data_IF_934035047609
#
_entry.id   IF_934035047609
#
_cell.length_a   1.000
_cell.length_b   1.000
_cell.length_c   1.000
_cell.angle_alpha   90.00
_cell.angle_beta   90.00
_cell.angle_gamma   90.00
#
_symmetry.space_group_name_H-M   'P 1'
#
loop_
_entity.id
_entity.type
_entity.pdbx_description
1 polymer ?
#
# COMPACT_ATOMS: atom_id res chain seq x y z
N UNK A 1 2.66 -43.99 25.47
CA UNK A 1 2.02 -45.19 25.07
C UNK A 1 0.91 -45.10 24.94
N UNK A 2 0.50 -45.45 23.51
CA UNK A 2 -0.94 -45.73 23.27
C UNK A 2 -1.76 -46.75 23.62
N UNK A 3 -2.16 -46.70 24.51
CA UNK A 3 -3.12 -48.08 25.46
C UNK A 3 -4.71 -48.44 24.68
N UNK A 4 -4.75 -49.82 25.06
CA UNK A 4 -6.07 -50.28 24.63
C UNK A 4 -6.78 -50.76 25.75
N UNK A 5 -7.02 -50.28 26.62
CA UNK A 5 -7.63 -50.84 28.18
C UNK A 5 -8.52 -51.98 28.20
N UNK A 6 -9.60 -52.05 26.95
CA UNK A 6 -10.63 -52.87 26.78
C UNK A 6 -11.24 -53.45 25.39
N UNK A 7 -11.37 -54.41 25.15
CA UNK A 7 -11.51 -54.76 23.89
C UNK A 7 -12.22 -54.67 22.98
N UNK A 8 -12.83 -53.69 22.83
CA UNK A 8 -13.58 -52.95 22.25
C UNK A 8 -13.39 -51.06 21.70
N UNK A 9 -12.61 -50.66 22.61
CA UNK A 9 -11.98 -49.46 22.34
C UNK A 9 -10.83 -49.24 20.98
N UNK A 10 -11.11 -48.11 20.21
CA UNK A 10 -9.88 -47.69 19.88
C UNK A 10 -8.62 -47.59 20.85
N UNK A 11 -7.40 -47.72 20.55
CA UNK A 11 -6.58 -47.69 21.03
C UNK A 11 -6.14 -45.71 21.43
N UNK A 12 -5.76 -45.73 22.63
CA UNK A 12 -5.53 -44.10 23.24
C UNK A 12 -4.10 -43.86 23.55
N UNK A 13 -3.94 -42.17 23.51
CA UNK A 13 -2.28 -42.12 23.96
C UNK A 13 -2.27 -42.19 25.19
N UNK A 14 -1.30 -42.35 25.84
CA UNK A 14 -0.73 -41.81 27.10
C UNK A 14 0.87 -41.58 26.85
N UNK A 15 1.20 -40.18 27.81
CA UNK A 15 2.61 -39.64 27.28
C UNK A 15 2.92 -39.81 28.81
N UNK A 16 4.76 -40.57 28.54
CA UNK A 16 5.57 -40.68 29.76
C UNK A 16 6.58 -39.35 29.81
N UNK A 17 6.70 -38.88 30.60
CA UNK A 17 7.92 -38.04 30.86
C UNK A 17 8.88 -38.84 31.40
N UNK A 18 10.57 -37.70 31.55
CA UNK A 18 11.63 -38.52 31.41
C UNK A 18 11.88 -38.53 32.86
N UNK A 19 12.83 -39.31 33.21
CA UNK A 19 13.59 -39.90 34.15
C UNK A 19 13.63 -38.15 35.63
N UNK A 20 13.29 -38.30 36.68
CA UNK A 20 13.57 -37.27 37.23
C UNK A 20 15.06 -36.17 36.97
N UNK A 21 15.73 -36.82 36.70
CA UNK A 21 16.68 -36.35 37.13
C UNK A 21 17.67 -35.43 35.88
N UNK A 22 16.33 -34.94 34.14
CA UNK A 22 16.77 -34.77 33.34
C UNK A 22 16.93 -33.19 33.82
N UNK A 23 17.72 -32.63 33.02
CA UNK A 23 17.34 -30.77 33.32
C UNK A 23 17.23 -30.12 32.26
N UNK A 24 16.77 -30.57 30.85
CA UNK A 24 16.07 -30.25 30.11
C UNK A 24 15.03 -30.32 29.83
N UNK A 25 13.60 -29.74 30.35
CA UNK A 25 12.00 -30.36 30.22
C UNK A 25 11.41 -29.70 29.08
N UNK A 26 11.00 -29.53 27.92
CA UNK A 26 10.01 -29.28 27.32
C UNK A 26 8.80 -30.16 27.72
N UNK A 27 7.59 -29.83 28.57
CA UNK A 27 6.37 -30.80 29.24
C UNK A 27 5.73 -31.13 28.22
N UNK A 28 5.82 -29.91 27.03
CA UNK A 28 4.56 -30.26 26.54
C UNK A 28 4.79 -30.97 24.56
N UNK A 29 4.91 -32.24 24.49
CA UNK A 29 4.98 -33.23 23.20
C UNK A 29 3.79 -32.66 22.65
N UNK A 30 3.68 -32.46 21.19
CA UNK A 30 2.41 -31.63 20.66
C UNK A 30 2.39 -33.12 19.71
N UNK A 31 1.04 -33.40 19.25
CA UNK A 31 0.80 -34.79 18.39
C UNK A 31 1.51 -34.52 17.26
N UNK A 32 1.47 -32.52 16.51
CA UNK A 32 2.06 -32.43 15.38
C UNK A 32 3.94 -32.78 15.31
N UNK A 33 4.37 -32.32 16.25
CA UNK A 33 5.76 -32.69 16.78
C UNK A 33 6.19 -34.02 17.24
N UNK A 34 5.12 -34.84 17.06
CA UNK A 34 5.60 -36.46 16.91
C UNK A 34 5.47 -37.04 16.09
N UNK A 35 4.67 -36.13 14.85
CA UNK A 35 4.34 -37.00 13.34
C UNK A 35 5.07 -35.94 12.29
N UNK A 36 5.67 -35.52 13.06
CA UNK A 36 6.88 -34.84 11.58
C UNK A 36 5.70 -33.55 10.79
N UNK A 37 4.79 -32.87 11.41
CA UNK A 37 4.11 -31.95 10.92
C UNK A 37 4.59 -30.39 11.02
N UNK A 38 4.43 -30.18 10.26
CA UNK A 38 4.70 -28.44 10.24
C UNK A 38 3.26 -28.03 10.42
N UNK A 39 2.59 -28.42 10.21
CA UNK A 39 1.05 -27.61 9.52
C UNK A 39 -0.33 -28.47 10.71
N UNK A 40 -1.06 -27.52 11.49
CA UNK A 40 -2.32 -27.93 12.23
C UNK A 40 -3.11 -27.35 11.28
N UNK A 41 -4.55 -27.88 10.86
CA UNK A 41 -6.03 -27.36 10.44
C UNK A 41 -6.85 -28.15 11.30
N UNK A 42 -7.78 -27.09 11.40
CA UNK A 42 -9.14 -27.48 12.38
C UNK A 42 -10.37 -28.70 11.86
N UNK A 43 -9.75 -29.43 12.36
CA UNK A 43 -10.38 -31.06 12.22
C UNK A 43 -9.86 -31.19 10.83
N UNK A 44 -8.62 -31.46 10.99
CA UNK A 44 -8.10 -32.63 10.04
C UNK A 44 -7.63 -33.68 10.86
N UNK A 45 -7.22 -35.15 10.43
CA UNK A 45 -7.13 -36.06 10.92
C UNK A 45 -5.76 -35.88 10.52
N UNK A 46 -4.55 -36.20 11.61
CA UNK A 46 -3.44 -35.81 11.83
C UNK A 46 -2.89 -37.56 11.24
N UNK A 47 -3.15 -38.38 11.74
CA UNK A 47 -3.18 -39.50 10.71
C UNK A 47 -3.68 -39.95 10.01
N UNK A 48 -2.81 -40.76 8.97
CA UNK A 48 -3.46 -40.95 7.39
C UNK A 48 -4.52 -41.73 7.16
N UNK A 49 -5.04 -42.02 5.91
CA UNK A 49 -6.38 -41.75 5.82
C UNK A 49 -7.38 -43.51 6.49
N UNK A 50 -7.79 -42.95 7.29
CA UNK A 50 -8.58 -44.17 8.27
C UNK A 50 -9.96 -44.37 7.43
N UNK A 51 -9.79 -45.44 6.61
CA UNK A 51 -10.78 -46.09 5.96
C UNK A 51 -11.85 -46.40 6.69
N UNK A 52 -12.14 -45.54 7.55
CA UNK A 52 -14.14 -45.69 8.58
C UNK A 52 -15.02 -45.99 7.47
N UNK A 53 -15.45 -47.32 7.16
CA UNK A 53 -16.46 -47.19 6.02
C UNK A 53 -17.61 -46.66 6.92
N UNK A 54 -18.20 -45.84 5.81
CA UNK A 54 -19.74 -44.69 6.17
C UNK A 54 -19.65 -44.35 7.07
N UNK A 55 -18.66 -43.31 7.45
CA UNK A 55 -18.53 -42.17 8.20
C UNK A 55 -18.99 -40.67 7.49
N UNK A 56 -19.64 -39.71 8.35
CA UNK A 56 -19.40 -38.75 7.92
C UNK A 56 -18.65 -37.93 7.45
N UNK A 57 -18.76 -36.79 6.49
CA UNK A 57 -17.36 -36.28 5.57
C UNK A 57 -17.34 -35.32 6.71
N UNK A 58 -15.62 -35.63 7.42
CA UNK A 58 -15.81 -34.22 8.25
C UNK A 58 -15.19 -33.09 7.85
N UNK A 59 -15.89 -31.81 8.18
CA UNK A 59 -15.19 -30.60 7.88
C UNK A 59 -13.94 -29.95 7.95
N UNK A 60 -12.89 -30.52 7.65
CA UNK A 60 -11.42 -29.76 7.72
C UNK A 60 -11.57 -28.25 7.55
N UNK A 61 -11.33 -27.17 8.55
CA UNK A 61 -10.77 -26.35 7.68
C UNK A 61 -9.73 -25.87 6.78
N UNK A 62 -10.28 -24.92 5.70
CA UNK A 62 -9.43 -24.51 4.90
C UNK A 62 -8.28 -23.76 5.62
N UNK A 63 -8.27 -23.12 6.82
CA UNK A 63 -7.11 -22.20 7.25
C UNK A 63 -5.75 -23.10 7.94
N UNK A 64 -4.71 -22.75 8.05
CA UNK A 64 -3.50 -23.34 8.46
C UNK A 64 -2.84 -22.65 10.01
N UNK A 65 -2.58 -23.26 10.66
CA UNK A 65 -1.37 -22.53 11.65
C UNK A 65 0.07 -23.54 11.30
N UNK A 66 1.11 -23.01 10.96
CA UNK A 66 2.22 -23.50 11.37
C UNK A 66 2.00 -23.84 12.94
N UNK A 67 2.75 -25.13 13.43
CA UNK A 67 3.23 -25.78 14.61
C UNK A 67 4.47 -26.18 15.07
N UNK A 68 5.45 -25.94 13.75
CA UNK A 68 6.66 -26.38 14.05
C UNK A 68 7.31 -25.68 15.25
N UNK A 69 8.42 -26.39 15.88
CA UNK A 69 9.22 -25.45 17.48
C UNK A 69 10.40 -24.79 16.89
N UNK A 70 10.66 -25.26 15.62
CA UNK A 70 12.49 -24.51 14.51
C UNK A 70 11.18 -23.66 13.85
N UNK A 71 12.03 -22.19 13.96
CA UNK A 71 11.02 -21.29 13.27
C UNK A 71 11.80 -20.89 11.75
N UNK A 72 12.74 -21.51 11.47
CA UNK A 72 13.18 -21.77 9.59
C UNK A 72 12.09 -22.85 9.26
N UNK A 73 11.49 -23.74 10.00
CA UNK A 73 10.26 -24.78 9.41
C UNK A 73 9.28 -23.94 9.58
N UNK A 74 8.70 -22.70 10.12
CA UNK A 74 7.60 -22.26 10.17
C UNK A 74 7.95 -21.31 8.94
N UNK A 75 8.95 -20.49 8.92
CA UNK A 75 8.80 -19.83 7.78
C UNK A 75 8.89 -20.75 6.02
N UNK A 76 9.14 -21.64 5.98
CA UNK A 76 9.44 -22.76 5.28
C UNK A 76 7.34 -23.26 4.64
N UNK A 77 6.66 -23.10 5.86
CA UNK A 77 5.00 -22.79 5.91
C UNK A 77 4.74 -21.46 4.96
N UNK A 78 5.26 -20.67 5.70
CA UNK A 78 4.49 -19.46 4.76
C UNK A 78 4.74 -19.71 3.46
N UNK A 79 5.88 -20.04 3.42
CA UNK A 79 6.29 -20.11 1.51
C UNK A 79 5.56 -20.77 1.04
N UNK A 80 4.84 -22.14 1.44
CA UNK A 80 4.11 -23.38 0.86
C UNK A 80 2.98 -22.72 0.84
N UNK A 81 1.89 -22.53 2.24
CA UNK A 81 0.72 -21.95 2.53
C UNK A 81 0.45 -21.08 2.52
N UNK A 82 0.96 -19.52 2.34
CA UNK A 82 0.86 -18.29 2.42
C UNK A 82 -0.67 -17.62 2.12
N UNK A 83 -1.72 -17.98 1.77
CA UNK A 83 -2.94 -17.57 1.10
C UNK A 83 -3.68 -18.72 1.96
N UNK A 84 -3.56 -19.55 3.16
CA UNK A 84 -4.07 -20.76 3.48
C UNK A 84 -3.89 -19.83 5.36
N UNK A 85 -3.11 -19.02 5.20
CA UNK A 85 -2.81 -18.90 7.07
C UNK A 85 -3.58 -18.54 7.60
N UNK A 86 -3.89 -18.90 8.81
CA UNK A 86 -4.76 -17.94 9.66
C UNK A 86 -3.84 -16.92 10.35
N UNK A 87 -3.66 -15.49 9.87
CA UNK A 87 -2.65 -14.27 10.15
C UNK A 87 -3.19 -14.31 11.23
N UNK A 88 -4.06 -13.67 11.64
CA UNK A 88 -5.19 -13.41 13.01
C UNK A 88 -4.15 -14.43 13.80
N UNK A 89 -4.03 -15.69 14.58
CA UNK A 89 -3.20 -16.66 15.58
C UNK A 89 -1.84 -16.68 15.37
N UNK A 90 -0.75 -15.99 14.31
CA UNK A 90 0.06 -16.40 14.36
C UNK A 90 0.85 -15.48 15.86
N UNK A 91 2.08 -15.27 15.94
CA UNK A 91 2.71 -14.32 16.84
C UNK A 91 3.17 -13.17 16.19
N UNK A 92 3.24 -11.81 16.81
CA UNK A 92 3.25 -10.88 16.30
C UNK A 92 4.89 -10.72 15.66
N UNK A 93 5.74 -11.47 15.74
CA UNK A 93 6.87 -11.28 14.69
C UNK A 93 6.76 -12.09 13.43
N UNK A 94 5.93 -12.82 13.62
CA UNK A 94 5.67 -13.85 12.13
C UNK A 94 4.31 -13.43 11.19
N UNK A 95 3.95 -12.69 12.23
CA UNK A 95 2.71 -11.70 11.56
C UNK A 95 3.43 -10.86 10.07
N UNK A 96 4.64 -9.77 11.07
CA UNK A 96 5.76 -9.09 10.29
C UNK A 96 5.70 -9.71 9.25
N UNK A 97 6.29 -10.81 8.94
CA UNK A 97 7.36 -11.73 8.15
C UNK A 97 6.42 -12.50 7.63
N UNK A 98 5.09 -12.72 7.20
CA UNK A 98 3.81 -13.17 6.78
C UNK A 98 3.00 -11.55 6.05
N UNK A 99 3.22 -11.00 6.30
CA UNK A 99 2.73 -9.59 5.89
C UNK A 99 3.76 -9.18 4.99
N UNK A 100 5.34 -8.92 4.65
CA UNK A 100 5.86 -8.46 3.98
C UNK A 100 6.80 -9.98 2.71
N UNK A 101 6.22 -11.39 3.03
CA UNK A 101 6.22 -11.99 2.47
C UNK A 101 4.93 -12.27 1.74
N UNK A 102 3.64 -12.12 2.29
CA UNK A 102 2.46 -11.84 1.31
C UNK A 102 2.51 -10.14 0.09
N UNK A 103 3.20 -9.32 0.47
CA UNK A 103 3.92 -7.88 0.08
C UNK A 103 4.21 -8.43 -1.08
N UNK A 104 5.81 -8.94 -1.09
CA UNK A 104 6.25 -9.42 -2.16
C UNK A 104 5.65 -10.33 -2.87
N UNK A 105 4.78 -11.74 -2.61
CA UNK A 105 4.43 -12.71 -4.10
C UNK A 105 2.97 -12.52 -4.02
N UNK A 106 2.19 -11.24 -3.74
CA UNK A 106 1.10 -11.39 -4.11
C UNK A 106 0.52 -10.69 -5.46
N UNK A 107 -0.56 -11.39 -5.92
CA UNK A 107 -0.66 -11.07 -7.69
C UNK A 107 -2.16 -10.64 -7.43
N UNK A 108 -2.50 -10.26 -8.72
CA UNK A 108 -3.51 -9.26 -9.06
C UNK A 108 -4.84 -9.85 -7.96
N UNK A 109 -5.29 -11.33 -8.66
CA UNK A 109 -6.34 -11.48 -7.95
C UNK A 109 -6.48 -12.03 -6.64
N UNK A 110 -5.24 -11.75 -6.10
CA UNK A 110 -4.67 -12.20 -4.33
C UNK A 110 -5.01 -11.28 -3.44
N UNK A 111 -5.19 -9.39 -4.42
CA UNK A 111 -5.26 -8.43 -3.96
C UNK A 111 -6.03 -8.16 -2.81
N UNK A 112 -7.17 -8.27 -3.27
CA UNK A 112 -8.67 -8.72 -2.29
C UNK A 112 -8.41 -9.09 -1.06
N UNK A 113 -7.50 -10.73 -1.69
CA UNK A 113 -7.66 -11.46 -0.51
C UNK A 113 -6.57 -11.13 0.90
N UNK A 114 -5.53 -10.94 0.20
CA UNK A 114 -4.24 -10.50 1.18
C UNK A 114 -4.80 -8.99 2.29
N UNK A 115 -5.22 -8.42 1.53
CA UNK A 115 -6.43 -7.22 2.84
C UNK A 115 -7.15 -8.00 3.80
N UNK A 116 -7.82 -8.79 3.63
CA UNK A 116 -8.97 -9.55 4.15
C UNK A 116 -8.42 -10.11 5.18
N UNK A 117 -7.44 -10.94 4.94
CA UNK A 117 -6.34 -11.47 5.78
C UNK A 117 -5.81 -10.39 6.68
N UNK A 118 -5.27 -9.25 6.53
CA UNK A 118 -4.95 -8.25 7.58
C UNK A 118 -6.24 -7.27 8.10
N UNK A 119 -7.91 -7.84 8.20
CA UNK A 119 -8.84 -7.48 8.74
C UNK A 119 -8.45 -6.78 10.10
N UNK A 120 -7.90 -7.89 11.01
CA UNK A 120 -7.50 -7.47 12.47
C UNK A 120 -6.78 -6.16 12.94
N UNK A 121 -6.04 -6.12 11.83
CA UNK A 121 -4.48 -5.24 11.97
C UNK A 121 -5.88 -3.75 12.22
N UNK A 122 -5.76 -2.90 13.69
CA UNK A 122 -6.66 -1.93 14.35
C UNK A 122 -5.40 -1.00 13.77
N UNK A 123 -4.30 -1.17 13.70
CA UNK A 123 -2.82 -0.10 14.24
C UNK A 123 -2.35 0.54 12.58
N UNK A 124 -2.79 -0.17 11.95
CA UNK A 124 -2.58 -0.53 10.13
C UNK A 124 -0.90 -0.92 10.11
N UNK A 125 -0.28 -1.49 11.03
CA UNK A 125 0.82 -1.50 10.49
C UNK A 125 1.75 -3.05 9.57
N UNK A 126 1.10 -4.06 9.95
CA UNK A 126 0.86 -5.19 9.30
C UNK A 126 0.70 -4.59 7.86
N UNK A 127 -0.05 -3.81 7.71
CA UNK A 127 -0.79 -3.77 6.26
C UNK A 127 0.16 -2.39 5.65
N UNK A 128 0.88 -1.81 6.36
CA UNK A 128 1.84 -0.70 6.33
C UNK A 128 3.51 -1.47 5.66
N UNK A 129 3.36 -2.58 7.05
CA UNK A 129 4.25 -3.63 5.84
C UNK A 129 4.32 -4.37 4.86
N UNK A 130 3.13 -5.40 4.41
CA UNK A 130 2.84 -5.56 3.20
C UNK A 130 2.55 -4.22 2.43
N UNK A 131 2.06 -3.52 2.28
CA UNK A 131 2.28 -2.24 1.22
C UNK A 131 3.70 -1.78 0.83
N UNK A 132 4.25 -1.75 1.94
CA UNK A 132 5.90 -1.10 1.62
C UNK A 132 6.61 -2.37 1.01
N UNK A 133 6.27 -3.52 1.29
CA UNK A 133 7.02 -4.26 1.01
C UNK A 133 6.99 -4.78 -0.67
N UNK A 134 5.70 -4.71 -0.81
CA UNK A 134 4.62 -4.64 -2.29
C UNK A 134 5.44 -3.58 -3.05
N UNK A 135 5.21 -2.62 -2.72
CA UNK A 135 6.32 -1.37 -3.26
C UNK A 135 7.69 -2.18 -4.08
N UNK A 136 8.31 -2.52 -3.06
CA UNK A 136 9.56 -2.78 -3.19
C UNK A 136 10.66 -3.90 -3.64
N UNK A 137 9.63 -4.94 -3.32
CA UNK A 137 10.00 -6.36 -4.06
C UNK A 137 8.86 -7.40 -4.71
N UNK A 138 7.62 -6.22 -5.06
CA UNK A 138 6.42 -6.88 -6.13
C UNK A 138 7.00 -6.70 -7.51
N UNK A 139 7.04 -8.02 -8.21
CA UNK A 139 7.45 -8.00 -9.61
C UNK A 139 6.50 -6.97 -10.71
N UNK A 140 5.05 -6.88 -9.92
CA UNK A 140 3.98 -6.42 -10.83
C UNK A 140 3.89 -4.64 -10.82
N UNK A 141 4.00 -4.16 -11.62
CA UNK A 141 3.82 -2.78 -11.96
C UNK A 141 2.54 -1.85 -11.43
N UNK A 142 1.41 -2.66 -11.93
CA UNK A 142 0.41 -2.58 -11.44
C UNK A 142 0.45 -2.90 -10.08
N UNK A 143 0.76 -3.29 -9.58
CA UNK A 143 0.23 -3.67 -7.91
C UNK A 143 0.98 -2.96 -7.13
N UNK A 144 2.26 -2.09 -7.72
CA UNK A 144 3.09 -1.59 -7.02
C UNK A 144 2.35 0.00 -7.12
N UNK A 145 2.05 0.12 -7.80
CA UNK A 145 0.82 1.57 -8.02
C UNK A 145 -0.02 1.42 -7.42
N UNK A 146 -1.53 0.46 -7.24
CA UNK A 146 -2.15 0.11 -6.38
C UNK A 146 -1.95 -0.24 -4.66
N UNK A 147 0.00 -0.34 -4.89
CA UNK A 147 0.07 -0.36 -3.13
C UNK A 147 0.26 1.20 -2.78
N UNK A 148 0.84 1.76 -3.93
CA UNK A 148 0.83 3.53 -3.45
C UNK A 148 -0.18 4.12 -3.41
N UNK A 149 -1.58 3.73 -4.09
CA UNK A 149 -2.61 4.15 -3.86
C UNK A 149 -3.31 4.08 -2.92
N UNK A 150 -2.81 3.07 -2.14
CA UNK A 150 -3.50 2.29 -0.53
C UNK A 150 -2.42 2.90 0.42
N UNK A 151 -1.53 3.42 0.42
CA UNK A 151 -0.68 4.29 1.14
C UNK A 151 -0.47 5.67 1.07
N UNK A 152 -0.81 6.11 -0.20
CA UNK A 152 -1.66 7.28 -0.44
C UNK A 152 -3.18 7.66 0.09
N UNK A 153 -3.50 6.44 0.10
CA UNK A 153 -5.50 6.55 1.39
C UNK A 153 -5.30 6.84 2.55
N UNK A 154 -4.10 5.63 3.26
CA UNK A 154 -4.51 5.57 4.72
C UNK A 154 -3.54 7.03 5.22
N UNK A 155 -2.99 8.08 4.52
CA UNK A 155 -2.74 9.23 5.42
C UNK A 155 -0.93 9.14 6.30
N UNK A 156 -0.49 7.70 6.45
CA UNK A 156 0.43 7.52 7.14
C UNK A 156 1.68 8.61 6.46
N UNK A 157 2.33 9.34 7.04
CA UNK A 157 3.07 10.23 6.61
C UNK A 157 4.61 9.50 6.53
N UNK A 158 5.01 8.26 6.96
CA UNK A 158 6.31 7.47 7.34
C UNK A 158 5.69 6.39 6.06
N UNK A 159 4.94 6.25 5.71
CA UNK A 159 5.35 4.88 5.00
C UNK A 159 4.97 5.72 2.97
N UNK A 160 4.34 6.96 3.71
CA UNK A 160 4.27 8.26 2.46
C UNK A 160 6.06 8.76 1.96
N UNK A 161 6.66 8.90 3.30
CA UNK A 161 7.94 9.25 2.57
C UNK A 161 8.71 7.97 2.40
N UNK A 162 8.46 6.97 2.77
CA UNK A 162 9.19 5.71 2.62
C UNK A 162 9.17 5.15 0.92
N UNK A 163 7.52 5.04 0.22
CA UNK A 163 7.23 4.97 -0.84
C UNK A 163 8.04 6.42 -1.56
N UNK A 164 7.96 7.42 -1.17
CA UNK A 164 8.65 8.15 -2.45
C UNK A 164 10.01 7.78 -2.72
N UNK A 165 10.87 7.37 -1.63
CA UNK A 165 12.49 7.03 -2.07
C UNK A 165 12.42 5.45 -2.50
N UNK A 166 11.66 4.60 -2.69
CA UNK A 166 11.46 3.42 -3.01
C UNK A 166 11.15 4.04 -4.68
N UNK A 167 10.05 4.98 -4.42
CA UNK A 167 9.98 5.39 -6.48
C UNK A 167 10.87 6.21 -6.97
N UNK A 168 11.63 6.37 -6.51
CA UNK A 168 13.08 7.35 -7.24
C UNK A 168 13.75 5.72 -7.99
N UNK A 169 13.43 5.16 -7.41
CA UNK A 169 14.31 3.79 -8.39
C UNK A 169 13.53 3.03 -9.18
N UNK A 170 12.33 3.50 -9.77
CA UNK A 170 11.53 3.03 -10.86
C UNK A 170 12.05 3.82 -12.01
N UNK A 171 11.53 2.30 -12.58
CA UNK A 171 11.86 2.90 -14.23
C UNK A 171 10.88 4.17 -14.49
N UNK A 172 11.34 4.79 -15.77
CA UNK A 172 11.36 6.49 -16.20
C UNK A 172 9.44 6.14 -16.08
N UNK A 173 8.63 5.47 -17.25
CA UNK A 173 7.26 5.61 -17.24
C UNK A 173 6.33 5.18 -15.92
N UNK A 174 6.56 3.98 -15.40
CA UNK A 174 6.56 3.91 -14.21
C UNK A 174 6.40 4.74 -12.75
N UNK A 175 7.85 5.41 -12.52
CA UNK A 175 7.90 6.71 -11.83
C UNK A 175 7.16 7.83 -12.29
N UNK A 176 6.52 8.00 -13.41
CA UNK A 176 5.92 9.06 -14.06
C UNK A 176 4.33 8.50 -13.56
N UNK A 177 3.78 7.58 -13.94
CA UNK A 177 2.72 7.33 -12.85
C UNK A 177 2.49 7.19 -11.71
N UNK A 178 3.64 6.57 -10.62
CA UNK A 178 3.84 6.87 -9.76
C UNK A 178 3.25 8.44 -8.93
N UNK A 179 4.18 8.87 -9.18
CA UNK A 179 4.31 10.46 -8.89
C UNK A 179 3.16 11.16 -9.40
N UNK A 180 2.19 10.80 -10.38
CA UNK A 180 0.69 11.38 -10.80
C UNK A 180 -0.01 10.87 -9.30
N UNK A 181 -0.29 9.74 -8.62
CA UNK A 181 -0.92 9.12 -7.93
C UNK A 181 -0.64 10.05 -6.40
N UNK A 182 0.81 10.08 -6.27
CA UNK A 182 1.02 10.76 -5.05
C UNK A 182 0.59 12.11 -5.20
N UNK A 183 1.19 13.07 -6.17
CA UNK A 183 0.34 14.34 -6.32
C UNK A 183 -1.02 14.92 -6.20
N UNK A 184 -1.74 13.94 -6.91
CA UNK A 184 -3.41 13.91 -6.71
C UNK A 184 -3.46 13.35 -4.87
N UNK A 185 -2.52 12.79 -4.31
CA UNK A 185 -3.70 12.44 -3.12
C UNK A 185 -2.66 14.05 -2.26
N UNK A 186 -1.54 13.99 -2.51
CA UNK A 186 -1.20 15.69 -1.95
C UNK A 186 -2.26 16.63 -2.29
N UNK A 187 -2.79 16.47 -3.41
CA UNK A 187 -3.96 17.97 -4.48
C UNK A 187 -5.30 17.25 -3.42
N UNK A 188 -5.65 16.51 -3.15
CA UNK A 188 -6.49 16.53 -2.71
C UNK A 188 -6.80 16.15 -1.43
N UNK A 189 -5.86 15.64 -0.52
CA UNK A 189 -5.84 15.42 1.25
C UNK A 189 -4.41 15.98 1.48
N UNK A 190 -4.57 16.25 3.05
CA UNK A 190 -3.72 16.69 3.66
C UNK A 190 -3.12 15.11 4.44
N UNK A 191 -1.83 15.22 3.75
CA UNK A 191 -0.85 13.77 4.33
C UNK A 191 0.43 14.59 5.04
N UNK A 192 1.11 14.60 6.13
CA UNK A 192 1.66 14.83 7.00
C UNK A 192 1.56 16.73 7.27
N UNK A 193 2.98 16.85 8.22
CA UNK A 193 3.02 18.13 8.10
C UNK A 193 3.42 18.90 6.76
N UNK A 194 3.19 20.82 6.64
CA UNK A 194 3.36 21.39 5.75
C UNK A 194 4.51 21.13 4.85
N UNK A 195 5.59 21.54 5.30
CA UNK A 195 6.86 21.38 5.62
C UNK A 195 7.29 20.20 5.08
N UNK A 196 6.68 18.80 5.36
CA UNK A 196 6.92 17.33 4.91
C UNK A 196 6.14 17.81 3.47
N UNK A 197 5.11 17.76 3.08
CA UNK A 197 4.51 18.24 1.87
C UNK A 197 5.19 18.85 0.70
N UNK A 198 5.54 19.61 1.24
CA UNK A 198 6.53 21.03 0.75
C UNK A 198 7.77 19.92 -0.23
N UNK A 199 8.43 19.42 1.16
CA UNK A 199 9.96 18.35 0.51
C UNK A 199 9.21 17.05 -0.42
N UNK A 200 8.22 16.91 0.14
CA UNK A 200 7.70 15.67 -0.99
C UNK A 200 7.34 15.96 -2.44
N UNK A 201 6.64 17.39 -2.67
CA UNK A 201 6.33 17.40 -4.05
C UNK A 201 7.74 17.83 -4.56
N UNK A 202 8.72 18.56 -3.83
CA UNK A 202 9.64 19.21 -5.24
C UNK A 202 10.76 17.74 -4.93
N UNK A 203 10.50 16.99 -4.17
CA UNK A 203 11.41 15.56 -4.36
C UNK A 203 10.54 14.82 -5.68
N UNK A 204 9.06 14.70 -5.64
CA UNK A 204 8.68 14.21 -6.81
C UNK A 204 8.70 14.97 -8.07
N UNK A 205 8.78 16.16 -8.07
CA UNK A 205 8.98 17.02 -9.17
C UNK A 205 10.38 16.75 -10.14
N UNK A 206 11.34 16.89 -9.12
CA UNK A 206 12.35 16.23 -9.48
C UNK A 206 12.89 14.97 -10.45
N UNK A 207 11.85 14.05 -9.58
CA UNK A 207 12.21 12.85 -10.26
C UNK A 207 11.26 12.48 -12.03
N UNK A 208 10.51 13.79 -12.58
CA UNK A 208 9.73 13.99 -13.37
C UNK A 208 9.93 15.45 -13.93
N UNK A 209 11.24 15.52 -13.82
CA UNK A 209 11.66 17.28 -14.22
C UNK A 209 11.40 17.70 -15.65
N UNK A 210 11.86 16.16 -17.02
CA UNK A 210 11.60 16.67 -18.11
C UNK A 210 10.35 16.67 -18.19
N UNK A 211 9.31 16.47 -17.70
CA UNK A 211 7.47 16.37 -18.08
C UNK A 211 7.28 17.71 -17.64
N UNK A 212 8.03 18.48 -16.30
CA UNK A 212 7.55 19.80 -16.40
C UNK A 212 8.49 21.21 -17.29
N UNK A 213 9.90 20.58 -18.10
CA UNK A 213 10.80 21.27 -19.03
C UNK A 213 9.65 21.07 -20.57
N UNK A 214 9.33 20.04 -20.70
CA UNK A 214 8.66 19.73 -21.78
C UNK A 214 7.46 20.67 -21.77
N UNK A 215 6.51 20.34 -20.75
CA UNK A 215 5.59 21.48 -20.53
C UNK A 215 5.71 23.13 -21.04
N UNK A 216 6.87 23.33 -19.77
CA UNK A 216 7.53 24.71 -19.70
C UNK A 216 7.75 25.59 -21.30
N UNK A 217 8.92 24.52 -22.02
CA UNK A 217 9.17 25.02 -23.21
C UNK A 217 8.08 25.00 -24.22
N UNK A 218 6.94 24.16 -24.14
CA UNK A 218 5.41 24.27 -25.18
C UNK A 218 5.02 25.55 -24.84
N UNK A 219 4.88 25.86 -23.63
CA UNK A 219 4.26 27.31 -23.44
C UNK A 219 4.50 28.35 -23.33
N UNK A 220 6.11 28.69 -23.04
CA UNK A 220 6.96 29.69 -23.67
C UNK A 220 8.45 29.45 -23.95
N UNK A 221 8.42 29.64 -24.60
CA UNK A 221 10.03 29.28 -25.83
C UNK A 221 11.58 30.25 -25.09
N UNK A 222 11.47 30.99 -24.08
CA UNK A 222 12.03 31.30 -23.62
C UNK A 222 12.74 30.66 -22.23
N UNK A 223 12.07 29.87 -22.12
CA UNK A 223 12.35 28.57 -21.09
C UNK A 223 13.83 27.50 -21.62
N UNK A 224 14.04 27.43 -22.65
CA UNK A 224 15.20 26.64 -23.43
C UNK A 224 16.28 27.76 -23.03
N UNK A 225 16.09 28.88 -23.45
CA UNK A 225 17.56 29.94 -22.77
C UNK A 225 16.93 29.87 -21.54
N UNK A 226 16.48 30.22 -20.78
CA UNK A 226 17.03 30.43 -19.17
C UNK A 226 17.68 28.90 -18.62
N UNK A 227 17.17 27.79 -19.01
CA UNK A 227 17.23 26.72 -18.42
C UNK A 227 18.99 26.20 -19.10
N UNK A 228 18.99 26.62 -20.11
CA UNK A 228 20.41 26.28 -21.04
C UNK A 228 21.03 27.06 -20.70
N UNK A 229 20.95 28.83 -19.97
CA UNK A 229 22.06 29.72 -19.56
C UNK A 229 22.38 28.83 -18.42
N UNK A 230 21.70 28.62 -17.46
CA UNK A 230 21.80 27.99 -16.09
C UNK A 230 22.61 26.58 -15.70
N UNK A 231 22.24 25.57 -16.71
CA UNK A 231 22.69 24.57 -17.09
C UNK A 231 24.59 25.13 -17.51
N UNK A 232 24.63 25.54 -18.08
CA UNK A 232 25.89 26.13 -19.01
C UNK A 232 26.70 26.96 -18.66
N UNK A 233 26.30 27.24 -17.19
CA UNK A 233 27.14 28.17 -16.09
C UNK A 233 27.62 27.53 -14.88
N UNK A 234 28.51 28.06 -14.52
CA UNK A 234 28.93 27.69 -13.14
C UNK A 234 29.89 28.77 -11.93
N UNK A 235 29.43 28.77 -10.71
CA UNK A 235 30.25 29.88 -10.06
C UNK A 235 29.63 30.78 -9.80
N UNK A 236 29.89 32.28 -9.63
CA UNK A 236 29.36 33.49 -9.28
C UNK A 236 28.34 33.36 -11.06
N UNK A 237 28.20 32.99 -12.08
CA UNK A 237 27.75 32.75 -13.24
C UNK A 237 26.05 32.66 -12.97
N UNK A 238 26.38 31.14 -11.95
CA UNK A 238 25.30 30.14 -12.06
C UNK A 238 24.71 30.48 -11.14
N UNK A 239 24.82 31.60 -9.82
CA UNK A 239 24.28 32.38 -9.13
C UNK A 239 23.27 32.91 -9.62
N UNK A 240 24.04 33.88 -10.35
CA UNK A 240 23.22 35.17 -11.14
C UNK A 240 22.05 34.52 -12.47
N UNK A 241 22.18 33.57 -12.95
CA UNK A 241 21.25 32.91 -13.85
C UNK A 241 20.22 31.81 -12.99
N UNK A 242 20.27 31.31 -12.36
CA UNK A 242 19.30 31.04 -11.10
C UNK A 242 18.14 32.05 -10.73
N UNK A 243 18.89 33.09 -9.96
CA UNK A 243 18.25 34.62 -10.11
C UNK A 243 17.64 35.00 -11.16
N UNK A 244 17.78 34.92 -12.48
CA UNK A 244 18.11 35.74 -13.29
C UNK A 244 16.23 34.80 -13.53
N UNK A 245 16.45 33.11 -13.70
CA UNK A 245 15.54 32.56 -14.25
C UNK A 245 13.74 32.43 -12.64
N UNK A 246 14.69 32.37 -11.12
CA UNK A 246 13.58 32.90 -10.65
C UNK A 246 12.91 34.27 -10.95
N UNK A 247 13.36 35.41 -11.39
CA UNK A 247 13.04 36.76 -11.08
C UNK A 247 12.08 36.19 -12.51
N UNK A 248 12.22 35.53 -13.53
CA UNK A 248 11.57 35.24 -14.83
C UNK A 248 10.00 34.74 -14.23
N UNK A 249 10.58 33.62 -13.72
CA UNK A 249 9.32 32.53 -13.31
C UNK A 249 8.60 33.04 -12.33
N UNK A 250 8.45 34.59 -11.60
CA UNK A 250 7.47 35.28 -11.05
C UNK A 250 6.79 36.09 -11.42
N UNK A 251 6.93 36.24 -13.17
CA UNK A 251 6.38 37.20 -14.38
C UNK A 251 4.91 36.13 -14.65
N UNK A 252 5.83 35.26 -14.76
CA UNK A 252 4.70 34.14 -15.35
C UNK A 252 3.41 33.71 -14.95
N UNK A 253 2.30 32.55 -14.84
CA UNK A 253 1.45 32.40 -14.19
C UNK A 253 2.34 31.02 -13.39
N UNK A 254 1.15 30.90 -12.33
CA UNK A 254 1.16 29.88 -11.16
C UNK A 254 2.10 28.47 -12.23
N UNK A 255 1.22 28.09 -12.75
CA UNK A 255 1.81 26.65 -13.37
C UNK A 255 3.33 26.73 -14.19
N UNK A 256 3.13 27.49 -15.09
CA UNK A 256 4.28 27.68 -15.56
C UNK A 256 5.63 28.29 -14.06
N UNK A 257 5.28 28.91 -13.73
CA UNK A 257 6.08 29.47 -12.58
C UNK A 257 6.74 28.04 -12.05
N UNK A 258 5.66 27.07 -11.70
CA UNK A 258 5.97 25.49 -11.38
C UNK A 258 6.67 24.71 -12.10
N UNK A 259 6.43 24.89 -13.15
CA UNK A 259 7.12 23.47 -14.17
C UNK A 259 8.87 24.77 -14.29
N UNK A 260 9.02 25.79 -14.51
CA UNK A 260 10.25 26.24 -14.22
C UNK A 260 10.72 26.00 -13.08
N UNK A 261 10.70 26.26 -12.11
CA UNK A 261 11.40 25.83 -11.04
C UNK A 261 11.46 24.32 -10.84
N UNK A 262 10.75 23.75 -10.98
CA UNK A 262 10.47 21.91 -11.27
C UNK A 262 11.70 21.83 -12.07
N UNK A 263 11.81 22.20 -13.19
CA UNK A 263 13.01 21.72 -14.63
C UNK A 263 14.54 22.38 -14.24
N UNK A 264 14.34 23.62 -13.16
CA UNK A 264 15.97 24.14 -12.96
C UNK A 264 16.90 23.48 -12.06
N UNK A 265 17.91 22.68 -12.37
CA UNK A 265 18.72 22.31 -12.03
C UNK A 265 19.86 23.35 -11.67
N UNK A 266 20.27 23.20 -10.38
CA UNK A 266 21.70 24.11 -9.28
C UNK A 266 22.16 23.23 -8.70
N UNK A 267 23.59 23.43 -9.03
CA UNK A 267 24.83 22.65 -9.05
C UNK A 267 26.00 23.68 -8.13
N UNK A 268 25.75 24.69 -7.50
CA UNK A 268 26.68 25.65 -6.61
C UNK A 268 25.55 25.79 -5.64
N UNK A 269 26.18 25.83 -4.48
CA UNK A 269 24.88 26.24 -2.93
C UNK A 269 24.12 27.55 -3.37
N UNK A 270 24.70 28.68 -3.96
CA UNK A 270 24.33 30.06 -3.65
C UNK A 270 23.04 29.87 -5.16
N UNK A 271 23.39 29.17 -5.75
CA UNK A 271 22.21 29.11 -7.00
C UNK A 271 21.01 28.20 -6.54
N UNK A 272 21.53 27.04 -5.52
CA UNK A 272 20.01 26.04 -4.98
C UNK A 272 19.76 26.65 -3.76
N UNK A 273 20.58 27.90 -3.38
CA UNK A 273 19.39 28.85 -2.37
C UNK A 273 18.69 29.81 -3.03
N UNK A 274 19.32 30.30 -3.70
CA UNK A 274 18.02 31.31 -5.11
C UNK A 274 16.90 30.42 -5.46
N UNK A 275 17.00 29.28 -5.59
CA UNK A 275 15.70 27.70 -6.49
C UNK A 275 14.81 27.55 -5.48
N UNK A 276 15.96 27.04 -4.21
CA UNK A 276 15.14 26.63 -2.62
C UNK A 276 14.21 27.86 -2.22
N UNK A 277 14.70 28.95 -2.38
CA UNK A 277 14.06 30.11 -1.71
C UNK A 277 12.81 30.40 -2.56
N UNK A 278 12.60 30.21 -3.87
CA UNK A 278 11.58 30.28 -5.09
C UNK A 278 10.22 29.14 -4.73
N UNK A 279 11.18 28.11 -4.97
CA UNK A 279 10.43 27.02 -4.20
C UNK A 279 9.56 27.09 -2.89
N UNK A 280 10.17 27.46 -1.95
CA UNK A 280 9.18 27.63 -0.45
C UNK A 280 8.83 28.99 -0.66
N UNK A 281 8.34 30.03 -1.60
CA UNK A 281 7.43 30.56 -1.74
C UNK A 281 6.57 30.38 -1.88
N UNK A 282 6.42 29.38 -3.36
CA UNK A 282 5.57 28.92 -4.35
C UNK A 282 4.75 27.71 -3.36
N UNK A 283 5.30 26.91 -2.40
CA UNK A 283 4.91 26.04 -1.75
C UNK A 283 4.05 26.31 -0.69
N UNK A 284 4.05 27.89 -0.32
CA UNK A 284 2.95 28.31 0.80
C UNK A 284 1.57 27.46 0.77
N UNK A 285 1.11 26.96 -0.32
CA UNK A 285 -0.07 25.96 -0.71
C UNK A 285 -0.11 24.86 -1.08
N UNK A 286 0.56 23.90 -0.20
CA UNK A 286 1.28 22.54 -0.97
C UNK A 286 0.44 21.77 -1.92
N UNK A 287 -1.35 21.67 -1.78
CA UNK A 287 -2.01 20.78 -2.40
C UNK A 287 -2.48 21.88 -3.61
N UNK A 288 -2.07 23.40 -3.79
CA UNK A 288 -2.50 23.97 -5.08
C UNK A 288 -1.03 23.84 -5.64
N UNK A 289 0.08 23.57 -5.01
CA UNK A 289 1.25 23.39 -5.85
C UNK A 289 1.11 21.78 -6.44
N UNK A 290 0.77 20.80 -5.76
CA UNK A 290 0.84 19.58 -6.25
C UNK A 290 0.11 19.26 -7.40
N UNK A 291 -1.22 20.22 -7.93
CA UNK A 291 -2.47 20.26 -8.82
C UNK A 291 -1.56 21.25 -9.86
N UNK A 292 -1.10 21.86 -9.66
CA UNK A 292 -0.26 22.95 -11.07
C UNK A 292 0.72 21.81 -11.72
N UNK A 293 1.51 21.09 -10.58
CA UNK A 293 2.46 20.28 -11.23
C UNK A 293 1.90 18.79 -11.70
N UNK A 294 0.69 18.39 -11.51
CA UNK A 294 0.15 17.46 -11.95
C UNK A 294 -0.39 17.63 -13.30
N UNK A 295 -1.10 18.64 -13.61
CA UNK A 295 -1.80 19.44 -14.84
C UNK A 295 -0.80 19.18 -15.88
N UNK A 296 0.90 19.41 -15.86
CA UNK A 296 1.70 19.12 -16.52
C UNK A 296 1.96 17.79 -17.22
N UNK A 297 1.39 17.11 -16.69
CA UNK A 297 1.37 15.20 -17.16
C UNK A 297 0.73 15.39 -18.29
N UNK A 298 1.14 14.73 -19.30
CA UNK A 298 0.30 14.21 -20.50
C UNK A 298 -1.00 14.08 -20.49
N UNK A 299 -2.01 14.59 -20.74
CA UNK A 299 -3.41 14.18 -20.48
C UNK A 299 -3.46 12.51 -21.41
N UNK A 300 -3.51 11.24 -20.44
CA UNK A 300 -3.26 10.23 -21.56
C UNK A 300 -4.10 10.11 -22.70
N UNK A 301 -3.29 9.55 -23.64
CA UNK A 301 -3.97 9.80 -25.55
C UNK A 301 -4.86 8.78 -25.29
N UNK A 302 -5.94 8.72 -24.74
CA UNK A 302 -6.86 7.32 -24.60
C UNK A 302 -7.08 7.13 -26.43
N UNK A 303 -6.79 5.91 -26.64
CA UNK A 303 -6.20 5.40 -27.99
C UNK A 303 -7.30 5.81 -29.05
N UNK A 304 -6.85 7.04 -29.69
CA UNK A 304 -6.87 7.38 -31.58
C UNK A 304 -6.14 6.21 -32.52
N UNK A 305 -5.54 5.06 -32.20
CA UNK A 305 -5.65 4.22 -32.90
C UNK A 305 -6.23 3.24 -33.07
N UNK A 306 -7.49 3.01 -32.38
CA UNK A 306 -8.17 1.70 -32.83
C UNK A 306 -9.72 2.01 -33.74
N UNK A 307 -9.07 3.19 -33.86
CA UNK A 307 -10.60 3.64 -34.93
C UNK A 307 -10.20 3.42 -35.84
N UNK A 308 -8.78 3.62 -36.61
CA UNK A 308 -8.44 3.18 -37.80
C UNK A 308 -8.26 1.83 -38.25
N UNK A 309 -8.75 0.99 -37.83
CA UNK A 309 -8.34 -0.60 -38.14
C UNK A 309 -9.98 -1.59 -38.16
N UNK A 310 -10.62 0.00 -38.46
CA UNK A 310 -12.38 -0.95 -38.93
C UNK A 310 -12.67 0.38 -39.68
N UNK A 311 -12.29 0.44 -40.80
CA UNK A 311 -12.53 1.36 -41.95
C UNK A 311 -11.91 0.64 -43.02
N UNK A 312 -11.20 -0.57 -43.42
CA UNK A 312 -10.87 -1.01 -44.22
C UNK A 312 -10.97 -2.41 -44.02
N UNK A 313 -12.27 -2.49 -44.67
CA UNK A 313 -13.04 -4.24 -44.56
C UNK A 313 -14.84 -4.27 -44.68
N UNK A 314 -15.09 -3.22 -45.61
CA UNK A 314 -16.49 -2.98 -45.75
C UNK A 314 -16.52 -2.33 -47.68
N UNK A 315 -16.28 -2.87 -48.55
CA UNK A 315 -17.02 -2.44 -49.63
C UNK A 315 -16.08 -3.43 -50.96
N UNK A 316 -16.99 -4.34 -50.77
CA UNK A 316 -16.70 -5.54 -51.84
C UNK A 316 -17.76 -6.60 -52.08
N UNK A 317 -18.52 -6.11 -52.87
CA UNK A 317 -20.22 -7.49 -53.01
C UNK A 317 -19.76 -7.80 -54.45
N UNK A 318 -19.99 -8.58 -54.71
CA UNK A 318 -19.50 -9.82 -55.39
C UNK A 318 -20.26 -11.04 -56.10
N UNK A 319 -21.23 -11.45 -55.57
CA UNK A 319 -21.89 -12.85 -56.20
C UNK A 319 -21.76 -14.02 -56.76
N UNK A 320 -22.27 -15.07 -56.31
CA UNK A 320 -22.68 -15.86 -56.89
C UNK A 320 -22.35 -17.77 -56.17
N UNK A 321 -23.30 -18.66 -56.17
CA UNK A 321 -23.69 -20.09 -56.42
C UNK A 321 -24.32 -20.56 -55.17
N UNK A 322 -25.46 -21.13 -55.51
CA UNK A 322 -26.21 -22.15 -55.17
C UNK A 322 -25.60 -23.43 -53.60
N UNK A 323 -26.67 -24.01 -53.50
CA UNK A 323 -26.45 -24.61 -51.82
C UNK A 323 -26.42 -26.04 -52.07
N UNK A 324 -25.86 -27.10 -51.23
CA UNK A 324 -26.15 -28.45 -50.63
C UNK A 324 -26.51 -28.73 -49.63
N UNK A 325 -27.75 -29.08 -48.86
CA UNK A 325 -27.35 -30.23 -47.58
C UNK A 325 -27.38 -31.66 -47.63
N UNK A 326 -27.56 -32.24 -46.71
CA UNK A 326 -27.12 -32.69 -45.43
C UNK A 326 -26.39 -33.89 -44.87
N UNK A 327 -25.88 -34.01 -43.76
CA UNK A 327 -25.99 -35.53 -43.41
C UNK A 327 -25.60 -35.01 -41.63
N UNK A 328 -25.74 -36.51 -40.78
CA UNK A 328 -26.40 -36.30 -39.89
C UNK A 328 -25.41 -37.61 -39.00
N UNK A 329 -25.55 -37.63 -37.82
CA UNK A 329 -25.56 -38.36 -36.65
C UNK A 329 -25.28 -37.44 -35.10
N UNK A 330 -25.94 -37.67 -34.88
CA UNK A 330 -26.38 -38.60 -33.43
C UNK A 330 -25.41 -38.83 -32.35
N UNK A 331 -26.01 -38.36 -31.29
CA UNK A 331 -25.83 -39.10 -29.83
C UNK A 331 -24.65 -39.51 -29.39
N UNK A 332 -24.13 -39.28 -27.92
CA UNK A 332 -25.50 -39.45 -26.82
C UNK A 332 -24.41 -38.27 -25.80
N UNK A 333 -25.26 -37.34 -24.86
CA UNK A 333 -26.21 -37.68 -23.95
C UNK A 333 -25.57 -36.90 -22.56
N UNK A 334 -26.51 -36.30 -22.02
CA UNK A 334 -27.22 -36.30 -20.51
C UNK A 334 -25.99 -36.44 -19.15
N UNK A 335 -25.64 -35.71 -18.19
CA UNK A 335 -26.66 -34.69 -17.39
C UNK A 335 -26.39 -33.98 -16.33
N UNK A 336 -26.27 -33.36 -15.60
CA UNK A 336 -26.74 -31.70 -15.77
C UNK A 336 -25.93 -30.90 -14.58
N UNK A 337 -26.46 -30.10 -14.38
CA UNK A 337 -26.08 -29.05 -13.48
C UNK A 337 -25.87 -27.35 -13.53
N UNK A 338 -27.00 -26.80 -13.31
CA UNK A 338 -26.98 -25.27 -13.27
C UNK A 338 -26.25 -24.81 -11.99
N UNK A 339 -26.14 -23.55 -11.92
CA UNK A 339 -26.80 -22.20 -11.52
C UNK A 339 -26.19 -21.14 -11.81
N UNK A 340 -26.49 -20.23 -12.27
CA UNK A 340 -26.53 -18.66 -11.99
C UNK A 340 -26.63 -18.11 -10.72
N UNK A 341 -26.05 -16.84 -10.74
CA UNK A 341 -26.41 -16.15 -9.84
C UNK A 341 -26.10 -14.39 -10.22
N UNK A 342 -26.81 -14.05 -10.77
CA UNK A 342 -25.94 -12.72 -11.00
C UNK A 342 -27.12 -11.96 -10.23
N UNK A 343 -26.40 -10.68 -9.27
CA UNK A 343 -27.37 -10.13 -8.74
C UNK A 343 -26.82 -8.10 -9.11
N UNK A 344 -27.71 -7.97 -9.25
CA UNK A 344 -27.95 -6.44 -9.57
C UNK A 344 -27.87 -5.29 -8.60
N UNK A 345 -26.96 -3.70 -8.67
CA UNK A 345 -27.20 -3.08 -7.74
C UNK A 345 -28.42 -2.38 -7.75
N UNK A 346 -29.01 -1.82 -6.84
CA UNK A 346 -30.27 -0.90 -6.59
C UNK A 346 -30.15 0.00 -5.91
N UNK A 347 -30.05 1.60 -6.76
CA UNK A 347 -29.99 2.82 -6.59
C UNK A 347 -31.65 3.01 -6.81
N UNK A 348 -31.77 3.68 -5.47
CA UNK A 348 -33.71 3.81 -5.60
C UNK A 348 -33.48 5.31 -4.60
N UNK A 349 -33.87 6.26 -5.42
CA UNK A 349 -34.49 7.62 -5.29
C UNK A 349 -35.71 7.75 -5.54
N UNK A 350 -36.19 8.55 -4.22
CA UNK A 350 -37.65 9.09 -4.00
C UNK A 350 -38.53 10.14 -3.31
N UNK A 351 -38.78 11.07 -4.13
CA UNK A 351 -39.30 12.17 -3.29
C UNK A 351 -40.67 12.84 -3.97
N UNK A 352 -41.36 13.16 -2.70
CA UNK A 352 -43.00 13.53 -2.79
C UNK A 352 -43.33 13.27 -1.22
N UNK A 353 -43.19 14.70 0.06
CA UNK A 353 -43.83 15.66 -0.17
C UNK A 353 -45.71 15.15 0.73
N UNK A 354 -45.83 16.11 2.21
CA UNK A 354 -46.60 16.53 2.24
C UNK A 354 -46.35 17.23 3.94
N UNK A 355 -46.66 18.47 3.99
CA UNK A 355 -46.33 19.42 4.90
C UNK A 355 -47.46 19.58 5.97
N UNK A 356 -47.42 19.79 7.28
CA UNK A 356 -48.39 20.46 8.08
C UNK A 356 -47.57 21.47 9.00
N UNK A 357 -47.57 23.04 9.07
CA UNK A 357 -47.56 24.07 9.49
C UNK A 357 -47.18 23.79 11.09
N UNK A 358 -46.17 25.22 11.74
CA UNK A 358 -46.53 25.64 12.84
C UNK A 358 -45.32 25.30 14.18
N UNK A 359 -44.84 25.87 14.86
CA UNK A 359 -44.62 27.40 15.25
C UNK A 359 -44.34 27.73 16.22
N UNK A 360 -43.07 28.42 16.35
CA UNK A 360 -43.04 29.24 17.12
C UNK A 360 -41.48 29.54 17.45
N UNK A 361 -41.17 31.19 16.41
CA UNK A 361 -39.64 31.61 17.74
C UNK A 361 -40.50 32.69 18.64
N UNK A 362 -39.04 32.29 19.55
CA UNK A 362 -38.85 32.97 20.63
C UNK A 362 -37.49 32.91 21.05
N UNK A 363 -36.77 34.39 20.49
CA UNK A 363 -35.25 34.40 20.66
C UNK A 363 -34.92 35.27 21.95
N UNK A 364 -33.73 34.72 22.94
CA UNK A 364 -32.85 35.53 23.93
C UNK A 364 -31.38 35.94 23.48
N UNK A 365 -31.58 37.02 23.55
CA UNK A 365 -30.25 38.02 23.76
C UNK A 365 -29.63 37.87 25.29
N UNK A 366 -28.55 37.74 25.89
CA UNK A 366 -28.08 38.61 26.88
C UNK A 366 -26.52 37.78 26.45
N UNK A 367 -26.09 39.27 26.71
CA UNK A 367 -24.40 39.15 26.89
C UNK A 367 -24.43 39.26 28.63
N UNK A 368 -23.31 38.89 29.21
CA UNK A 368 -22.28 39.67 29.95
C UNK A 368 -21.39 39.23 30.47
N UNK A 369 -20.04 39.71 30.86
CA UNK A 369 -18.78 39.13 31.76
C UNK A 369 -18.11 37.89 31.49
N UNK A 370 -16.74 37.58 30.77
CA UNK A 370 -15.91 38.21 31.60
C UNK A 370 -15.03 38.17 32.47
N UNK A 371 -13.81 36.69 32.63
CA UNK A 371 -13.27 36.81 34.36
C UNK A 371 -11.87 36.37 33.88
N UNK A 372 -10.89 36.99 34.05
CA UNK A 372 -9.59 36.97 33.50
C UNK A 372 -8.55 36.36 34.64
N UNK A 373 -8.57 35.25 34.77
CA UNK A 373 -8.12 34.60 35.30
C UNK A 373 -6.26 33.99 35.16
N UNK A 374 -5.57 34.99 35.56
CA UNK A 374 -3.78 35.05 35.24
C UNK A 374 -3.57 33.87 36.40
N UNK A 375 -2.73 33.49 36.22
CA UNK A 375 -2.16 32.19 37.17
C UNK A 375 -0.40 32.49 36.58
N UNK A 376 0.20 32.62 37.51
CA UNK A 376 1.52 32.78 37.40
C UNK A 376 2.62 31.32 37.26
N UNK A 377 3.66 31.43 36.85
CA UNK A 377 4.90 30.57 37.00
C UNK A 377 5.48 30.28 38.29
N UNK A 378 5.43 29.04 39.15
CA UNK A 378 5.99 29.48 40.41
C UNK A 378 7.35 28.10 41.22
N UNK A 379 7.71 27.56 40.49
CA UNK A 379 8.87 26.47 40.46
C UNK A 379 9.09 25.70 41.86
N UNK A 380 10.18 24.81 42.14
CA UNK A 380 10.76 24.16 41.83
C UNK A 380 10.53 22.44 41.99
N UNK A 381 11.41 21.55 40.86
CA UNK A 381 11.27 20.27 41.67
C UNK A 381 12.00 19.06 40.40
N UNK A 382 13.53 19.10 40.09
CA UNK A 382 14.41 18.18 39.63
C UNK A 382 15.97 18.42 39.90
N UNK A 383 16.16 17.86 40.31
CA UNK A 383 17.53 17.55 41.24
C UNK A 383 18.48 15.94 40.85
N UNK A 384 18.66 15.93 40.10
CA UNK A 384 19.36 14.03 39.67
C UNK A 384 20.36 14.22 40.03
N UNK A 385 20.81 13.49 41.25
CA UNK A 385 22.23 12.66 41.42
C UNK A 385 22.68 11.48 41.72
N UNK A 386 22.91 10.64 40.79
CA UNK A 386 23.29 9.52 40.31
C UNK A 386 24.74 9.43 40.69
N UNK A 387 25.34 8.85 41.51
CA UNK A 387 26.64 7.88 41.52
C UNK A 387 26.63 6.99 42.18
N UNK A 388 27.13 5.80 41.74
CA UNK A 388 27.77 4.55 42.09
C UNK A 388 28.52 4.07 40.76
N UNK A 389 29.51 3.39 41.17
CA UNK A 389 30.39 2.29 40.32
C UNK A 389 30.75 1.54 41.78
N UNK A 390 30.87 0.36 42.36
CA UNK A 390 31.71 -0.71 42.66
C UNK A 390 31.97 -2.10 41.98
N UNK A 391 33.16 -2.28 41.96
CA UNK A 391 32.80 -3.87 41.63
C UNK A 391 33.97 -4.36 41.89
N UNK A 392 33.43 -5.95 42.28
CA UNK A 392 33.61 -7.06 42.45
C UNK A 392 33.24 -7.82 42.37
N UNK A 393 33.67 -9.43 41.59
CA UNK A 393 35.12 -10.22 41.30
C UNK A 393 35.05 -10.35 42.81
N UNK A 394 34.33 -11.77 43.20
CA UNK A 394 35.11 -12.89 43.51
C UNK A 394 34.66 -14.20 43.26
N UNK A 395 35.84 -14.82 43.15
CA UNK A 395 35.64 -16.09 42.23
C UNK A 395 35.74 -17.65 43.25
N UNK A 396 35.69 -18.70 42.44
CA UNK A 396 35.95 -20.35 42.72
C UNK A 396 35.98 -20.92 44.39
N UNK A 397 35.18 -21.39 44.41
CA UNK A 397 34.13 -22.13 45.59
C UNK A 397 33.78 -23.74 45.74
#
# INVERSE_FOLDING_TARGET
>A
RVTRRQPGKEAGLVVDFVHPATKHDDPVVTLHSLLDRDVYRGGAIVVGPVRRGRGRKMRVERRVLPVCAEEERRFAVFERELWRIAVEHLDYGEQHVWAALAGARVQPNGWRRARAMLHFDREGELKRRFLLTALQRNRHSQLRLRALQEIAASKDAEAFDTAIDIMAGWPRDERREGVKVMLQALAERRIGRRDQANAWIWRMAEYTREVHEEYATQRWPETKRLLGLLVNSSGPAHARNARRLVHAARKEDRRLSAALLAAALAHTPEAEEALRGARTRLARKPAALARELLRNFPKGRRGRGRRRKKAVASDAEGNGGMPGTPQVSELVGAVAGTDDDVVQDVDGETAADRGVVAGDEMGFVEQVRSEEARSENGSPGSGNGSAGPEQTETAAG
#
